data_IF_210338267387
#
_entry.id   IF_210338267387
#
_cell.length_a   1.000
_cell.length_b   1.000
_cell.length_c   1.000
_cell.angle_alpha   90.00
_cell.angle_beta   90.00
_cell.angle_gamma   90.00
#
_symmetry.space_group_name_H-M   'P 1'
#
loop_
_entity.id
_entity.type
_entity.pdbx_description
1 polymer ?
#
# COMPACT_ATOMS: atom_id res chain seq x y z
N UNK A 1 11.62 30.25 1.57
CA UNK A 1 10.32 30.82 1.01
C UNK A 1 9.64 29.53 0.52
N UNK A 2 8.32 29.60 0.54
CA UNK A 2 7.40 28.17 0.32
C UNK A 2 7.98 28.08 -1.41
N UNK A 3 8.19 27.26 -2.11
CA UNK A 3 8.02 26.91 -3.34
C UNK A 3 6.16 26.99 -3.97
N UNK A 4 5.98 27.28 -4.81
CA UNK A 4 4.14 27.33 -5.21
C UNK A 4 4.62 26.00 -6.37
N UNK A 5 3.52 25.35 -6.01
CA UNK A 5 3.60 24.07 -6.17
C UNK A 5 3.02 24.23 -7.98
N UNK A 6 3.57 23.63 -9.12
CA UNK A 6 3.53 24.01 -10.33
C UNK A 6 2.90 22.27 -10.72
N UNK A 7 2.13 22.82 -11.84
CA UNK A 7 1.26 21.30 -12.28
C UNK A 7 1.39 21.77 -14.09
N UNK A 8 0.97 20.12 -14.89
CA UNK A 8 0.72 19.77 -16.10
C UNK A 8 2.36 19.77 -16.09
N UNK A 9 2.39 19.48 -17.95
CA UNK A 9 3.66 19.35 -18.53
C UNK A 9 4.28 21.05 -18.76
N UNK A 10 3.36 21.81 -18.80
CA UNK A 10 3.81 22.91 -18.52
C UNK A 10 4.39 23.54 -17.61
N UNK A 11 4.42 22.80 -16.27
CA UNK A 11 5.10 23.81 -14.79
C UNK A 11 4.44 25.04 -14.69
N UNK A 12 3.07 25.00 -14.52
CA UNK A 12 2.47 26.47 -14.44
C UNK A 12 2.14 26.65 -12.73
N UNK A 13 1.87 27.17 -12.36
CA UNK A 13 1.10 27.81 -11.01
C UNK A 13 -0.19 27.31 -11.39
N UNK A 14 -0.89 27.12 -10.28
CA UNK A 14 -2.41 26.57 -9.84
C UNK A 14 -3.61 27.58 -10.56
N UNK A 15 -4.17 27.11 -11.40
CA UNK A 15 -5.10 28.09 -12.16
C UNK A 15 -6.56 27.07 -12.22
N UNK A 16 -7.07 27.58 -11.43
CA UNK A 16 -8.55 27.46 -11.58
C UNK A 16 -9.90 27.49 -12.33
N UNK A 17 -9.47 27.78 -13.43
CA UNK A 17 -10.37 28.30 -14.78
C UNK A 17 -9.53 27.15 -16.42
N UNK A 18 -8.59 26.25 -15.53
CA UNK A 18 -7.95 25.33 -16.41
C UNK A 18 -8.56 23.62 -15.60
N UNK A 19 -8.68 22.48 -16.76
CA UNK A 19 -8.36 21.66 -16.10
C UNK A 19 -6.88 21.00 -15.75
N UNK A 20 -6.74 20.83 -14.57
CA UNK A 20 -5.29 20.64 -14.03
C UNK A 20 -5.40 19.21 -14.37
N UNK A 21 -4.42 18.94 -15.23
CA UNK A 21 -4.49 17.91 -15.69
C UNK A 21 -2.55 17.55 -15.47
N UNK A 22 -2.12 16.35 -14.46
CA UNK A 22 -0.87 16.61 -13.96
C UNK A 22 -0.35 15.17 -14.38
N UNK A 23 0.92 15.35 -15.67
CA UNK A 23 1.65 14.25 -16.75
C UNK A 23 2.41 14.32 -16.45
N UNK A 24 2.76 13.02 -16.75
CA UNK A 24 4.24 12.40 -17.36
C UNK A 24 4.77 11.48 -18.11
N UNK A 25 5.72 11.53 -18.93
CA UNK A 25 5.68 11.01 -20.94
C UNK A 25 7.01 9.95 -19.88
N UNK A 26 6.03 8.57 -20.10
CA UNK A 26 7.38 8.03 -20.10
C UNK A 26 8.98 8.10 -20.63
N UNK A 27 9.53 7.05 -20.73
CA UNK A 27 10.96 7.51 -21.37
C UNK A 27 10.95 6.80 -22.82
N UNK A 28 11.97 7.73 -23.62
CA UNK A 28 11.60 8.10 -25.13
C UNK A 28 11.63 6.58 -25.31
N UNK A 29 10.34 6.37 -26.43
CA UNK A 29 10.37 4.60 -27.07
C UNK A 29 9.18 4.59 -26.22
N UNK A 30 8.69 4.77 -25.39
CA UNK A 30 7.23 4.18 -24.99
C UNK A 30 6.28 5.65 -25.20
N UNK A 31 5.41 5.42 -26.28
CA UNK A 31 4.44 6.65 -26.12
C UNK A 31 3.48 7.03 -25.59
N UNK A 32 3.12 6.23 -24.55
CA UNK A 32 2.43 6.11 -22.54
C UNK A 32 2.68 7.45 -22.60
N UNK A 33 1.61 8.25 -22.19
CA UNK A 33 1.30 9.21 -21.35
C UNK A 33 0.23 9.02 -20.00
N UNK A 34 0.85 9.33 -19.00
CA UNK A 34 -0.18 9.58 -18.03
C UNK A 34 -0.93 10.76 -17.42
N UNK A 35 -1.58 10.62 -16.80
CA UNK A 35 -2.26 11.96 -16.51
C UNK A 35 -3.48 11.55 -15.42
N UNK A 36 -3.08 12.52 -14.11
CA UNK A 36 -3.90 12.77 -13.40
C UNK A 36 -5.14 13.46 -13.39
N UNK A 37 -6.17 13.57 -13.16
CA UNK A 37 -7.23 14.30 -13.04
C UNK A 37 -8.02 14.21 -11.78
N UNK A 38 -8.47 15.57 -10.95
CA UNK A 38 -9.13 15.90 -9.89
C UNK A 38 -10.60 16.30 -10.70
N UNK A 39 -12.21 15.28 -10.11
CA UNK A 39 -12.88 15.60 -10.32
C UNK A 39 -14.16 16.33 -10.04
N UNK A 40 -14.85 16.33 -10.05
CA UNK A 40 -16.04 17.24 -9.76
C UNK A 40 -16.58 16.53 -8.37
N UNK A 41 -16.15 15.42 -7.98
CA UNK A 41 -16.62 15.40 -6.84
C UNK A 41 -14.96 14.84 -5.09
N UNK A 42 -14.54 15.83 -5.82
CA UNK A 42 -12.66 15.87 -4.89
C UNK A 42 -11.95 14.51 -5.09
N UNK A 43 -12.26 13.71 -6.31
CA UNK A 43 -11.22 12.34 -6.41
C UNK A 43 -10.63 12.77 -7.34
N UNK A 44 -9.24 11.86 -6.94
CA UNK A 44 -8.08 12.04 -7.86
C UNK A 44 -8.33 10.81 -8.47
N UNK A 45 -8.27 10.32 -10.30
CA UNK A 45 -7.71 9.77 -11.21
C UNK A 45 -6.96 9.47 -11.89
N UNK A 46 -6.33 8.54 -11.99
CA UNK A 46 -4.92 8.39 -12.91
C UNK A 46 -5.27 7.59 -13.85
N UNK A 47 -4.86 7.87 -15.19
CA UNK A 47 -5.45 7.26 -16.46
C UNK A 47 -4.15 7.62 -17.10
N UNK A 48 -3.95 6.63 -18.09
CA UNK A 48 -3.05 6.23 -19.26
C UNK A 48 -3.14 5.95 -20.52
N UNK A 49 -2.67 6.33 -21.68
CA UNK A 49 -3.24 6.39 -23.02
C UNK A 49 -1.89 6.46 -23.75
N UNK A 50 -2.02 5.86 -25.03
CA UNK A 50 -0.97 5.87 -26.10
C UNK A 50 -1.10 7.68 -26.91
N UNK A 51 0.02 7.80 -26.46
CA UNK A 51 -0.61 9.64 -27.07
C UNK A 51 -0.32 9.88 -28.97
N UNK A 52 -0.11 8.37 -29.82
CA UNK A 52 -0.20 8.30 -30.90
C UNK A 52 -1.49 7.22 -31.70
N UNK A 53 -2.07 6.19 -30.21
CA UNK A 53 -2.86 5.52 -30.31
C UNK A 53 -3.89 5.27 -30.09
N UNK A 54 -4.18 6.33 -29.21
CA UNK A 54 -5.70 6.90 -28.30
C UNK A 54 -6.29 8.14 -28.97
N UNK A 55 -7.66 8.35 -29.36
CA UNK A 55 -8.06 9.48 -29.89
C UNK A 55 -8.40 10.61 -28.47
N UNK A 56 -8.33 11.67 -28.50
CA UNK A 56 -8.80 12.42 -27.04
C UNK A 56 -10.03 12.81 -27.27
N UNK A 57 -11.12 12.00 -28.38
CA UNK A 57 -12.27 12.08 -28.59
C UNK A 57 -12.45 11.09 -27.78
N UNK A 58 -11.99 9.84 -27.85
CA UNK A 58 -12.46 8.22 -27.48
C UNK A 58 -12.52 8.20 -26.06
N UNK A 59 -10.91 9.18 -25.18
CA UNK A 59 -10.53 8.79 -23.60
C UNK A 59 -11.88 10.14 -23.23
N UNK A 60 -12.17 11.27 -23.92
CA UNK A 60 -13.03 11.70 -23.44
C UNK A 60 -14.47 11.62 -22.97
N UNK A 61 -15.25 10.49 -24.19
CA UNK A 61 -16.33 9.47 -23.93
C UNK A 61 -16.34 8.49 -23.12
N UNK A 62 -14.89 7.66 -22.67
CA UNK A 62 -14.92 6.85 -21.75
C UNK A 62 -15.19 7.34 -20.08
N UNK A 63 -14.27 8.73 -20.30
CA UNK A 63 -14.19 9.35 -18.68
C UNK A 63 -15.71 10.02 -18.49
N UNK A 64 -16.86 10.33 -19.24
CA UNK A 64 -18.29 10.39 -19.13
C UNK A 64 -18.70 9.61 -18.70
N UNK A 65 -18.39 8.62 -19.68
CA UNK A 65 -19.39 7.29 -19.51
C UNK A 65 -19.28 6.89 -17.73
N UNK A 66 -17.77 6.64 -17.10
CA UNK A 66 -18.00 6.41 -15.82
C UNK A 66 -17.87 7.57 -14.93
N UNK A 67 -18.51 8.91 -15.67
CA UNK A 67 -18.72 9.86 -15.03
C UNK A 67 -17.36 10.45 -13.61
N UNK A 68 -16.53 10.33 -14.21
CA UNK A 68 -14.89 11.64 -13.73
C UNK A 68 -15.40 12.35 -14.85
N UNK A 69 -15.54 12.75 -15.51
CA UNK A 69 -15.88 14.09 -15.90
C UNK A 69 -17.48 14.38 -16.62
N UNK A 70 -18.12 15.74 -16.44
CA UNK A 70 -19.69 15.82 -16.62
C UNK A 70 -19.84 15.71 -18.58
N UNK A 71 -20.76 15.90 -18.53
CA UNK A 71 -21.42 16.17 -19.78
C UNK A 71 -21.06 17.26 -20.66
N UNK A 72 -21.21 18.42 -19.70
CA UNK A 72 -21.10 19.92 -20.40
C UNK A 72 -19.50 20.13 -20.11
N UNK A 73 -19.06 19.19 -19.40
CA UNK A 73 -17.53 19.52 -19.43
C UNK A 73 -16.55 18.96 -20.92
N UNK A 74 -17.20 18.08 -21.31
CA UNK A 74 -16.46 17.00 -21.96
C UNK A 74 -15.60 17.81 -23.40
N UNK A 75 -16.36 18.96 -24.19
CA UNK A 75 -15.47 19.28 -25.11
C UNK A 75 -14.31 20.03 -24.60
N UNK A 76 -14.20 20.67 -23.20
CA UNK A 76 -13.03 21.38 -22.80
C UNK A 76 -12.21 20.39 -21.96
N UNK A 77 -12.71 19.16 -21.83
CA UNK A 77 -11.75 17.89 -21.72
C UNK A 77 -11.05 17.51 -22.96
N UNK A 78 -11.19 17.44 -24.24
CA UNK A 78 -11.01 16.75 -25.43
C UNK A 78 -9.79 18.17 -25.48
N UNK A 79 -10.26 19.28 -25.58
CA UNK A 79 -9.08 20.99 -25.79
C UNK A 79 -8.46 20.74 -25.17
N UNK A 80 -8.01 20.16 -23.97
CA UNK A 80 -6.91 20.18 -22.95
C UNK A 80 -6.10 18.93 -23.22
N UNK A 81 -6.74 17.86 -23.35
CA UNK A 81 -6.21 16.14 -23.50
C UNK A 81 -5.48 16.61 -25.20
N UNK A 82 -6.24 17.05 -25.87
CA UNK A 82 -5.08 17.70 -27.24
C UNK A 82 -4.10 18.09 -27.01
N UNK A 83 -4.11 19.23 -26.34
CA UNK A 83 -3.07 20.25 -25.57
C UNK A 83 -2.11 19.66 -25.15
N UNK A 84 -2.14 18.67 -24.83
CA UNK A 84 -1.39 17.61 -23.37
C UNK A 84 -0.94 16.53 -24.80
N UNK A 85 -1.19 16.32 -25.83
CA UNK A 85 -1.01 14.96 -26.18
C UNK A 85 0.02 15.59 -27.05
N UNK A 86 -0.34 17.00 -27.97
CA UNK A 86 0.97 17.63 -28.63
C UNK A 86 2.13 18.29 -27.63
N UNK A 87 1.64 18.45 -26.84
CA UNK A 87 3.22 18.61 -26.01
C UNK A 87 4.20 17.51 -25.23
N UNK A 88 3.45 15.90 -25.41
CA UNK A 88 4.00 14.76 -25.44
C UNK A 88 4.84 14.56 -26.45
N UNK A 89 3.82 14.26 -27.46
CA UNK A 89 4.67 14.44 -28.92
C UNK A 89 5.71 15.36 -29.46
N UNK A 90 6.08 16.25 -28.67
CA UNK A 90 6.77 17.67 -29.29
C UNK A 90 8.62 17.02 -27.92
N UNK A 91 8.24 16.66 -26.92
CA UNK A 91 9.02 15.79 -25.81
C UNK A 91 9.64 14.81 -25.81
N UNK A 92 8.59 13.86 -26.77
CA UNK A 92 8.96 12.66 -27.55
C UNK A 92 9.51 12.84 -28.84
N UNK A 93 9.50 13.48 -29.44
CA UNK A 93 10.48 13.46 -30.28
C UNK A 93 11.73 14.91 -30.52
N UNK A 94 12.32 14.98 -29.13
CA UNK A 94 13.21 16.11 -29.10
C UNK A 94 14.35 14.91 -28.47
N UNK A 95 15.61 15.47 -29.57
CA UNK A 95 16.53 14.38 -28.78
C UNK A 95 17.40 14.57 -27.17
N UNK A 96 18.26 13.56 -26.88
CA UNK A 96 18.44 13.67 -25.37
C UNK A 96 19.75 14.71 -25.21
N UNK A 97 19.35 15.56 -24.43
CA UNK A 97 20.45 17.10 -23.80
C UNK A 97 20.92 15.99 -23.04
N UNK A 98 22.43 16.01 -22.74
CA UNK A 98 23.51 15.86 -22.19
C UNK A 98 23.49 17.08 -21.09
N UNK A 99 22.56 16.84 -20.06
CA UNK A 99 23.53 16.91 -18.75
C UNK A 99 24.06 15.70 -17.66
N UNK A 100 25.07 15.79 -17.08
CA UNK A 100 25.22 14.73 -16.69
C UNK A 100 24.36 14.12 -15.50
N UNK A 101 23.87 13.40 -16.00
CA UNK A 101 22.63 12.27 -14.48
C UNK A 101 23.98 11.37 -14.16
N UNK A 102 23.62 11.68 -13.40
CA UNK A 102 24.54 10.06 -12.47
C UNK A 102 23.96 9.48 -13.04
N UNK A 103 24.15 8.27 -14.01
CA UNK A 103 23.54 6.80 -14.18
C UNK A 103 23.40 6.20 -13.03
N UNK A 104 21.69 4.96 -13.34
CA UNK A 104 21.56 3.91 -12.64
C UNK A 104 22.55 3.49 -11.94
N UNK A 105 22.98 2.80 -10.90
CA UNK A 105 23.67 2.50 -10.35
C UNK A 105 23.58 0.85 -10.93
N UNK A 106 24.46 0.00 -11.02
CA UNK A 106 24.59 -0.59 -11.78
C UNK A 106 23.48 -2.37 -10.90
N UNK A 107 22.96 -3.15 -12.08
CA UNK A 107 22.41 -3.85 -10.99
C UNK A 107 23.31 -4.66 -10.07
N UNK A 108 23.10 -4.15 -8.97
CA UNK A 108 23.61 -5.16 -7.54
C UNK A 108 23.45 -6.51 -7.54
N UNK A 109 24.56 -7.50 -8.23
CA UNK A 109 24.01 -8.51 -8.54
C UNK A 109 24.31 -9.10 -6.95
N UNK A 110 23.61 -9.01 -6.31
CA UNK A 110 23.71 -9.95 -4.87
C UNK A 110 22.31 -9.79 -4.26
N UNK A 111 21.77 -11.24 -4.22
CA UNK A 111 20.70 -10.97 -3.18
C UNK A 111 21.09 -10.53 -1.80
N UNK A 112 19.70 -10.06 -1.22
CA UNK A 112 19.65 -9.18 -0.34
C UNK A 112 20.40 -9.69 0.82
N UNK A 113 21.47 -9.29 1.60
CA UNK A 113 21.59 -9.32 3.14
C UNK A 113 20.41 -9.63 3.80
N UNK A 114 19.51 -11.02 3.81
CA UNK A 114 18.38 -10.77 4.56
C UNK A 114 18.85 -11.00 6.07
N UNK A 115 18.59 -10.07 6.57
CA UNK A 115 18.98 -10.10 8.28
C UNK A 115 17.27 -10.65 8.92
N UNK A 116 17.30 -11.94 10.04
CA UNK A 116 16.32 -12.11 10.97
C UNK A 116 16.13 -11.15 11.97
N UNK A 117 14.97 -10.43 11.54
CA UNK A 117 14.11 -9.38 12.51
C UNK A 117 14.62 -9.66 13.90
N UNK A 118 14.55 -10.68 14.33
CA UNK A 118 15.47 -11.26 15.65
C UNK A 118 16.61 -10.69 16.22
N UNK A 119 17.23 -10.07 14.81
CA UNK A 119 18.37 -9.07 15.52
C UNK A 119 17.78 -7.61 15.82
N UNK A 120 17.01 -6.90 15.57
CA UNK A 120 16.59 -6.00 15.74
C UNK A 120 14.78 -5.38 16.87
N UNK A 121 13.96 -6.76 16.80
CA UNK A 121 13.20 -6.32 16.91
C UNK A 121 13.00 -6.39 19.08
N UNK A 122 12.81 -5.49 19.77
CA UNK A 122 12.40 -5.40 20.83
C UNK A 122 11.14 -6.42 21.39
N UNK A 123 11.05 -7.24 22.56
CA UNK A 123 10.80 -8.48 23.16
C UNK A 123 9.86 -8.18 24.07
N UNK A 124 9.07 -7.17 24.47
CA UNK A 124 9.15 -6.92 26.12
C UNK A 124 7.40 -7.93 26.14
N UNK A 125 7.39 -8.33 27.97
CA UNK A 125 5.84 -8.54 28.28
C UNK A 125 4.52 -7.19 27.76
N UNK A 126 3.60 -7.41 27.44
CA UNK A 126 2.32 -6.91 27.84
C UNK A 126 2.48 -5.58 28.57
N UNK A 127 2.79 -6.27 30.05
CA UNK A 127 2.91 -5.60 30.97
C UNK A 127 4.21 -4.82 30.86
N UNK A 128 4.83 -4.64 30.17
CA UNK A 128 6.31 -4.16 29.82
C UNK A 128 6.00 -2.98 29.11
N UNK A 129 5.31 -3.34 28.28
CA UNK A 129 4.98 -1.84 27.50
C UNK A 129 4.00 -0.72 27.45
N UNK A 130 5.01 -0.09 28.54
CA UNK A 130 4.80 1.53 28.37
C UNK A 130 5.40 2.54 28.08
N UNK A 131 4.93 3.77 28.39
CA UNK A 131 5.06 4.78 27.91
C UNK A 131 6.64 5.48 28.06
N UNK A 132 6.50 4.96 29.43
CA UNK A 132 8.03 5.35 30.24
C UNK A 132 9.06 4.16 29.54
N UNK A 133 8.78 2.84 29.07
CA UNK A 133 9.20 1.84 28.22
C UNK A 133 10.06 2.11 26.96
N UNK A 134 9.21 2.90 26.61
CA UNK A 134 9.35 3.73 24.93
C UNK A 134 10.00 5.18 24.94
N UNK A 135 10.06 5.67 26.19
CA UNK A 135 11.22 6.63 26.26
C UNK A 135 12.29 6.40 26.23
N UNK A 136 12.39 5.22 27.21
CA UNK A 136 13.95 4.69 27.62
C UNK A 136 14.57 4.18 26.21
N UNK A 137 13.90 3.38 25.58
CA UNK A 137 14.65 2.55 24.26
C UNK A 137 13.95 3.67 23.11
N UNK A 138 13.68 4.28 23.01
CA UNK A 138 13.06 4.69 21.59
C UNK A 138 12.28 4.04 20.89
N UNK A 139 11.22 4.43 20.63
CA UNK A 139 10.03 3.47 19.72
C UNK A 139 10.43 3.87 17.84
N UNK A 140 11.82 3.07 17.97
CA UNK A 140 12.27 3.38 16.88
C UNK A 140 12.81 1.93 15.79
N UNK A 141 12.75 0.89 16.84
CA UNK A 141 12.57 -0.51 16.23
C UNK A 141 11.66 -1.09 16.08
N UNK A 142 10.94 -2.27 15.63
CA UNK A 142 9.72 -2.37 15.70
C UNK A 142 10.13 -3.23 16.97
N UNK A 143 8.84 -3.71 17.78
CA UNK A 143 8.35 -4.41 18.78
C UNK A 143 7.70 -5.26 18.91
N UNK A 144 7.71 -6.98 19.65
CA UNK A 144 7.14 -7.94 18.87
C UNK A 144 6.23 -8.33 20.48
N UNK A 145 5.46 -8.56 20.98
CA UNK A 145 4.88 -8.90 22.00
C UNK A 145 4.10 -10.55 22.11
N UNK A 146 4.83 -11.58 22.49
CA UNK A 146 4.38 -12.35 22.00
C UNK A 146 3.14 -12.77 22.51
N UNK A 147 2.68 -12.24 24.05
CA UNK A 147 1.09 -12.94 24.54
C UNK A 147 0.39 -11.09 24.83
N UNK A 148 -0.52 -11.27 24.76
CA UNK A 148 -1.54 -10.31 24.33
C UNK A 148 -1.93 -9.89 25.87
N UNK A 149 -1.27 -11.04 27.03
CA UNK A 149 -1.46 -10.67 28.33
C UNK A 149 -0.92 -9.27 28.60
N UNK A 150 -1.69 -8.49 29.44
CA UNK A 150 -1.02 -6.96 29.59
C UNK A 150 -0.97 -5.78 28.98
N UNK A 151 -1.62 -6.16 27.70
CA UNK A 151 -1.58 -5.05 26.48
C UNK A 151 -2.66 -3.75 26.98
N UNK A 152 -3.80 -4.72 27.70
CA UNK A 152 -4.68 -3.89 28.11
C UNK A 152 -5.67 -3.33 26.60
N UNK A 153 -5.95 -4.78 25.81
CA UNK A 153 -6.56 -4.95 24.36
C UNK A 153 -7.68 -5.75 24.67
N UNK A 154 -8.46 -4.93 24.19
CA UNK A 154 -9.89 -6.40 23.64
C UNK A 154 -10.04 -6.83 22.48
N UNK A 155 -10.26 -8.05 22.51
CA UNK A 155 -10.22 -9.02 20.93
C UNK A 155 -11.48 -9.97 21.32
N UNK A 156 -12.19 -9.93 19.99
CA UNK A 156 -13.36 -11.36 19.89
C UNK A 156 -12.36 -12.93 20.08
N UNK A 157 -13.38 -13.46 20.08
CA UNK A 157 -12.47 -14.82 20.76
C UNK A 157 -11.23 -15.28 19.32
N UNK A 158 -10.52 -16.36 19.86
CA UNK A 158 -9.98 -17.20 18.59
C UNK A 158 -11.00 -18.13 17.54
N UNK A 159 -11.93 -18.27 17.73
CA UNK A 159 -13.28 -18.81 17.23
C UNK A 159 -13.71 -17.75 16.06
N UNK A 160 -13.56 -16.73 16.35
CA UNK A 160 -13.96 -15.62 15.55
C UNK A 160 -13.81 -15.97 13.66
N UNK A 161 -14.77 -15.46 13.39
CA UNK A 161 -14.65 -15.76 11.46
C UNK A 161 -14.97 -14.96 10.59
N UNK A 162 -14.73 -15.06 9.05
CA UNK A 162 -15.02 -13.98 8.11
C UNK A 162 -16.52 -13.81 8.21
N UNK A 163 -17.34 -15.06 8.70
CA UNK A 163 -18.81 -15.10 8.90
C UNK A 163 -19.48 -14.04 9.98
N UNK A 164 -18.46 -14.00 11.08
CA UNK A 164 -19.10 -13.10 12.14
C UNK A 164 -18.42 -11.63 12.05
N UNK A 165 -17.22 -11.52 11.33
CA UNK A 165 -17.17 -9.81 10.64
C UNK A 165 -18.12 -9.76 9.40
N UNK A 166 -18.54 -10.67 8.63
CA UNK A 166 -19.56 -10.45 7.92
C UNK A 166 -20.93 -9.62 8.52
N UNK A 167 -21.39 -10.35 9.62
CA UNK A 167 -22.69 -10.29 10.87
C UNK A 167 -22.58 -8.68 11.87
N UNK A 168 -21.41 -8.45 11.90
CA UNK A 168 -21.37 -7.52 12.80
C UNK A 168 -21.14 -6.22 11.87
N UNK A 169 -20.69 -6.01 10.98
CA UNK A 169 -20.52 -5.19 9.85
C UNK A 169 -21.39 -5.25 8.97
N UNK A 170 -22.05 -5.29 8.54
CA UNK A 170 -22.84 -5.70 7.78
C UNK A 170 -22.97 -6.88 6.38
N UNK A 171 -23.40 -7.49 5.51
CA UNK A 171 -23.43 -7.98 4.28
C UNK A 171 -23.09 -6.87 3.01
N UNK A 172 -23.63 -5.92 2.71
CA UNK A 172 -23.99 -4.47 2.22
C UNK A 172 -22.92 -3.89 2.19
N UNK A 173 -22.27 -3.81 3.08
CA UNK A 173 -21.10 -2.53 3.37
C UNK A 173 -20.04 -3.01 2.16
N UNK A 174 -20.01 -1.29 1.13
CA UNK A 174 -19.04 -1.63 0.58
C UNK A 174 -17.65 -1.35 0.43
N UNK A 175 -16.36 -2.31 0.23
CA UNK A 175 -15.42 -2.46 1.15
C UNK A 175 -14.34 -2.40 -0.05
N UNK A 176 -13.24 -2.12 -0.05
CA UNK A 176 -11.86 -1.94 -0.95
C UNK A 176 -11.10 -3.24 -0.86
N UNK A 177 -10.72 -3.45 -1.95
CA UNK A 177 -10.17 -5.36 -2.12
C UNK A 177 -9.07 -5.44 -3.06
N UNK A 178 -7.77 -5.67 -2.77
CA UNK A 178 -6.89 -5.70 -3.83
C UNK A 178 -6.85 -7.31 -4.01
N UNK A 179 -6.91 -6.45 -5.58
CA UNK A 179 -6.80 -7.66 -6.66
C UNK A 179 -5.02 -8.22 -6.55
N UNK A 180 -4.19 -9.32 -5.88
CA UNK A 180 -2.65 -9.46 -5.83
C UNK A 180 -2.28 -9.67 -6.54
N UNK A 181 -2.87 -10.20 -7.74
CA UNK A 181 -2.06 -10.55 -8.96
C UNK A 181 -1.61 -9.41 -9.61
N UNK A 182 -2.63 -8.07 -9.89
CA UNK A 182 -2.83 -7.01 -10.80
C UNK A 182 -1.84 -6.03 -9.57
N UNK A 183 -1.82 -5.81 -8.58
CA UNK A 183 -1.74 -4.68 -7.32
C UNK A 183 -2.69 -3.90 -7.92
N UNK A 184 -3.62 -3.87 -7.93
CA UNK A 184 -4.69 -3.51 -8.06
C UNK A 184 -6.21 -3.52 -7.46
N UNK A 185 -6.61 -2.41 -6.53
CA UNK A 185 -7.83 -2.35 -5.84
C UNK A 185 -8.92 -2.49 -7.20
N UNK A 186 -9.94 -2.97 -6.41
CA UNK A 186 -11.36 -2.78 -6.55
C UNK A 186 -12.56 -2.73 -5.45
N UNK A 187 -13.81 -2.60 -5.68
CA UNK A 187 -14.54 -2.40 -4.87
C UNK A 187 -15.56 -4.15 -4.91
N UNK A 188 -16.16 -4.11 -3.64
CA UNK A 188 -16.98 -5.15 -3.54
C UNK A 188 -17.94 -5.11 -2.14
N UNK A 189 -19.16 -5.86 -2.54
CA UNK A 189 -19.88 -6.09 -1.16
C UNK A 189 -19.04 -6.83 -0.12
N UNK A 190 -19.10 -6.57 1.27
CA UNK A 190 -18.42 -7.63 2.09
C UNK A 190 -18.89 -8.67 2.06
N UNK A 191 -20.07 -9.10 2.20
CA UNK A 191 -21.30 -10.39 1.96
C UNK A 191 -20.41 -11.50 0.64
N UNK A 192 -20.13 -10.45 -0.65
CA UNK A 192 -19.39 -11.09 -1.68
C UNK A 192 -18.06 -11.55 -1.05
N UNK A 193 -17.43 -10.76 -0.91
CA UNK A 193 -15.75 -11.16 -0.19
C UNK A 193 -15.85 -12.23 0.63
N UNK A 194 -16.47 -12.48 1.57
CA UNK A 194 -16.89 -13.53 2.38
C UNK A 194 -17.65 -14.93 1.70
N UNK A 195 -18.18 -14.47 0.32
CA UNK A 195 -18.65 -15.81 -0.06
C UNK A 195 -17.37 -16.55 -0.84
N UNK A 196 -16.62 -15.59 -1.79
CA UNK A 196 -15.19 -15.96 -2.15
C UNK A 196 -14.14 -16.87 -1.48
N UNK A 197 -13.80 -15.78 0.25
CA UNK A 197 -13.03 -15.65 1.25
C UNK A 197 -13.02 -18.02 1.62
N UNK A 198 -15.02 -18.13 2.05
CA UNK A 198 -15.24 -19.25 2.37
C UNK A 198 -15.24 -20.08 1.30
N UNK A 199 -15.28 -19.71 0.24
CA UNK A 199 -15.52 -21.06 -0.92
C UNK A 199 -14.38 -21.99 -1.45
N UNK A 200 -14.46 -23.02 -1.78
CA UNK A 200 -13.73 -24.17 -1.81
C UNK A 200 -12.09 -23.64 -3.21
N UNK A 201 -12.71 -23.31 -4.08
CA UNK A 201 -11.25 -22.65 -4.96
C UNK A 201 -11.56 -21.55 -5.25
N UNK A 202 -10.38 -20.94 -5.58
CA UNK A 202 -10.10 -19.15 -5.44
C UNK A 202 -9.58 -19.26 -6.95
N UNK A 203 -9.85 -18.46 -7.87
CA UNK A 203 -9.61 -18.41 -9.06
C UNK A 203 -9.36 -17.08 -9.25
N UNK A 204 -8.94 -16.04 -7.99
CA UNK A 204 -7.91 -14.95 -7.76
C UNK A 204 -8.45 -15.12 -6.41
N UNK A 205 -6.89 -14.56 -5.98
CA UNK A 205 -5.80 -13.46 -4.91
C UNK A 205 -6.22 -12.39 -4.41
N UNK A 206 -7.76 -12.22 -3.44
CA UNK A 206 -8.06 -11.29 -3.07
C UNK A 206 -7.32 -10.64 -1.71
N UNK A 207 -7.43 -9.81 -1.52
CA UNK A 207 -6.93 -9.07 0.32
C UNK A 207 -7.77 -7.88 0.70
N UNK A 208 -8.39 -8.15 1.55
CA UNK A 208 -8.83 -6.75 2.42
C UNK A 208 -7.76 -6.13 3.31
N UNK A 209 -7.74 -4.97 3.35
CA UNK A 209 -6.41 -4.43 4.11
C UNK A 209 -7.13 -3.00 4.80
N UNK A 210 -7.88 -2.63 4.33
CA UNK A 210 -8.65 -1.17 4.28
C UNK A 210 -10.09 -0.65 4.80
N UNK A 211 -10.81 -2.14 5.68
CA UNK A 211 -11.44 -2.54 6.59
C UNK A 211 -11.54 -1.83 7.94
N UNK A 212 -12.08 -0.39 7.56
CA UNK A 212 -12.35 0.88 8.65
C UNK A 212 -13.92 0.32 9.57
N UNK A 213 -13.82 -0.08 10.57
CA UNK A 213 -14.95 -0.47 11.76
C UNK A 213 -14.98 0.08 12.68
N UNK A 214 -15.14 1.41 12.95
CA UNK A 214 -14.77 2.09 13.79
C UNK A 214 -16.74 2.38 14.11
N UNK A 215 -17.21 2.75 13.09
CA UNK A 215 -18.66 3.05 12.64
C UNK A 215 -19.14 1.73 13.05
N UNK A 216 -19.36 0.85 12.74
CA UNK A 216 -20.16 -0.60 12.90
C UNK A 216 -19.97 -1.17 14.20
N UNK A 217 -21.05 -2.39 14.38
CA UNK A 217 -21.56 -2.80 15.61
C UNK A 217 -19.87 -3.83 16.24
N UNK A 218 -19.38 -3.73 15.11
CA UNK A 218 -17.67 -4.77 15.75
C UNK A 218 -16.54 -3.98 16.30
N UNK A 219 -16.73 -2.66 16.31
CA UNK A 219 -16.52 -1.79 17.22
C UNK A 219 -16.33 -2.19 18.44
N UNK A 220 -17.36 -2.73 19.38
CA UNK A 220 -18.15 -2.72 20.82
C UNK A 220 -16.74 -4.07 21.20
N UNK A 221 -16.48 -4.95 19.88
CA UNK A 221 -15.70 -6.36 20.55
C UNK A 221 -14.58 -5.88 20.39
N UNK A 222 -14.43 -4.32 20.15
CA UNK A 222 -12.29 -4.42 19.85
C UNK A 222 -11.93 -3.11 20.60
N UNK A 223 -11.15 -3.57 21.87
CA UNK A 223 -10.42 -2.54 22.44
C UNK A 223 -8.92 -2.46 21.78
N UNK A 224 -8.15 -1.46 21.25
CA UNK A 224 -6.85 -0.99 21.13
C UNK A 224 -5.89 -1.37 22.02
N UNK A 225 -4.95 -1.44 21.92
CA UNK A 225 -3.42 -2.08 22.85
C UNK A 225 -3.63 -0.72 23.82
N UNK A 226 -3.77 -0.44 25.40
CA UNK A 226 -3.53 0.48 25.54
C UNK A 226 -2.60 1.55 25.84
N UNK A 227 -1.03 0.93 25.10
CA UNK A 227 -0.18 1.89 24.60
C UNK A 227 -0.66 2.65 23.57
N UNK A 228 -0.92 2.52 22.28
CA UNK A 228 -1.49 3.37 21.84
C UNK A 228 -2.71 4.21 22.28
N UNK A 229 -3.74 3.74 22.73
CA UNK A 229 -4.79 4.70 23.40
C UNK A 229 -3.73 6.03 24.30
N UNK A 230 -2.99 5.39 25.01
CA UNK A 230 -1.91 6.80 25.54
C UNK A 230 -1.44 7.25 24.58
N UNK A 231 -0.70 7.16 23.27
CA UNK A 231 -0.09 7.97 22.47
C UNK A 231 -0.85 8.41 21.48
N UNK A 232 -2.03 8.31 21.17
CA UNK A 232 -2.72 8.60 20.03
C UNK A 232 -2.84 10.08 20.21
N UNK A 233 -2.53 10.83 19.04
CA UNK A 233 -3.00 12.07 18.68
C UNK A 233 -4.56 12.37 19.05
N UNK A 234 -5.08 11.48 17.92
CA UNK A 234 -6.42 11.53 17.99
C UNK A 234 -7.40 11.32 19.14
N UNK A 235 -6.57 10.40 20.18
CA UNK A 235 -7.24 10.54 21.35
C UNK A 235 -7.26 11.17 22.27
N UNK A 236 -6.14 12.50 22.35
CA UNK A 236 -5.56 12.58 23.72
C UNK A 236 -5.55 14.13 23.52
N UNK A 237 -5.90 14.70 21.78
CA UNK A 237 -5.85 15.71 21.40
C UNK A 237 -7.17 16.21 20.48
N UNK A 238 -7.54 15.68 19.85
CA UNK A 238 -8.42 15.70 19.00
C UNK A 238 -9.98 16.24 19.66
N UNK A 239 -10.02 17.63 19.48
CA UNK A 239 -11.14 18.46 20.69
C UNK A 239 -12.45 17.47 19.74
N UNK A 240 -13.24 18.24 21.01
CA UNK A 240 -14.61 17.28 21.31
C UNK A 240 -15.46 18.01 20.24
N UNK A 241 -15.54 19.03 20.19
CA UNK A 241 -16.04 20.23 19.30
C UNK A 241 -15.55 20.46 18.29
N UNK A 242 -15.33 19.85 17.20
CA UNK A 242 -14.34 20.76 15.53
C UNK A 242 -15.67 20.52 14.43
N UNK A 243 -14.93 21.04 13.95
CA UNK A 243 -15.87 21.57 12.21
C UNK A 243 -15.20 20.67 11.34
N UNK A 244 -14.04 19.82 11.79
CA UNK A 244 -13.83 18.95 11.23
C UNK A 244 -14.13 17.52 11.55
N UNK A 245 -14.25 16.49 10.73
CA UNK A 245 -14.78 14.90 11.39
C UNK A 245 -13.52 14.32 11.93
N UNK A 246 -13.73 13.38 12.73
CA UNK A 246 -12.42 12.90 13.47
C UNK A 246 -12.16 12.02 12.76
N UNK A 247 -11.26 12.21 12.64
CA UNK A 247 -10.05 10.78 11.43
C UNK A 247 -10.49 9.42 12.41
N UNK A 248 -11.04 8.24 11.59
CA UNK A 248 -11.42 6.86 12.41
C UNK A 248 -10.25 6.55 11.71
N UNK A 249 -9.36 5.92 11.87
CA UNK A 249 -8.23 5.00 11.51
C UNK A 249 -7.50 4.43 12.42
N UNK A 250 -8.10 4.03 13.77
CA UNK A 250 -7.19 2.94 14.79
C UNK A 250 -7.96 1.62 14.77
N UNK A 251 -8.65 1.29 13.99
CA UNK A 251 -9.88 -0.10 14.04
C UNK A 251 -9.91 -0.86 12.98
N UNK A 252 -9.09 -1.48 11.79
CA UNK A 252 -8.94 -1.92 11.05
C UNK A 252 -9.17 -3.72 11.15
N UNK A 253 -9.81 -4.00 9.91
CA UNK A 253 -10.49 -5.55 10.11
C UNK A 253 -9.57 -5.97 8.59
N UNK A 254 -8.43 -7.10 8.81
CA UNK A 254 -7.72 -7.36 7.28
C UNK A 254 -8.03 -9.04 7.34
N UNK A 255 -8.73 -9.57 5.94
CA UNK A 255 -8.67 -10.36 5.75
C UNK A 255 -8.37 -10.83 4.55
N UNK A 256 -6.84 -11.72 4.74
CA UNK A 256 -6.08 -11.97 3.45
C UNK A 256 -6.45 -13.85 3.19
N UNK A 257 -6.51 -13.72 1.73
CA UNK A 257 -6.55 -15.26 1.47
C UNK A 257 -4.44 -15.38 1.09
N UNK A 258 -4.65 -16.83 1.25
CA UNK A 258 -3.28 -17.52 1.30
C UNK A 258 -3.01 -16.99 0.17
N UNK A 259 -1.49 -16.46 0.21
CA UNK A 259 -0.70 -15.75 -0.89
C UNK A 259 -1.06 -14.16 -1.36
N UNK A 260 -1.64 -13.68 -0.43
CA UNK A 260 -2.29 -12.02 -0.13
C UNK A 260 -0.70 -11.75 -0.08
N UNK A 261 -0.63 -10.16 -1.47
CA UNK A 261 0.68 -9.37 -1.16
C UNK A 261 0.48 -8.18 -1.08
N UNK A 262 1.30 -7.64 -0.21
CA UNK A 262 0.71 -5.90 -0.02
C UNK A 262 2.63 -5.50 -0.35
N UNK A 263 2.77 -4.61 -1.63
CA UNK A 263 4.08 -4.21 -1.30
C UNK A 263 4.69 -3.32 -0.48
N UNK A 264 6.01 -2.81 -0.84
CA UNK A 264 6.58 -1.86 0.38
C UNK A 264 5.80 -0.59 0.25
N UNK A 265 5.56 -0.02 1.38
CA UNK A 265 4.78 1.49 1.20
C UNK A 265 5.58 2.15 2.79
N UNK A 266 5.12 2.98 3.16
CA UNK A 266 5.21 3.87 4.08
C UNK A 266 3.75 4.03 4.38
N UNK A 267 3.26 3.89 5.66
CA UNK A 267 2.00 4.41 6.52
C UNK A 267 1.80 5.56 6.26
N UNK A 268 0.58 5.88 5.90
CA UNK A 268 -0.10 7.10 5.59
C UNK A 268 -0.04 8.25 6.97
N UNK A 269 0.83 9.57 6.56
CA UNK A 269 1.02 9.77 7.31
C UNK A 269 2.43 10.02 8.20
N UNK A 270 3.43 8.75 7.51
CA UNK A 270 4.31 8.37 8.82
C UNK A 270 3.59 7.72 9.97
N UNK A 271 1.98 7.18 10.27
CA UNK A 271 2.37 6.71 11.56
C UNK A 271 2.69 5.73 12.13
N UNK A 272 2.61 5.02 13.44
CA UNK A 272 2.98 4.27 13.77
C UNK A 272 1.66 2.77 13.78
N UNK A 273 1.68 1.72 13.73
CA UNK A 273 1.02 0.72 13.74
C UNK A 273 0.84 0.10 14.84
N UNK A 274 -0.04 -1.03 14.95
CA UNK A 274 0.12 -2.18 15.91
C UNK A 274 -0.75 -3.12 15.16
N UNK A 275 -0.61 -4.51 15.15
CA UNK A 275 -0.62 -5.61 14.49
C UNK A 275 -1.36 -7.02 15.27
N UNK A 276 -2.23 -6.90 15.46
CA UNK A 276 -2.85 -8.68 15.96
C UNK A 276 -3.12 -9.55 15.09
N UNK A 277 -2.85 -10.92 14.96
CA UNK A 277 -3.05 -11.89 14.29
C UNK A 277 -4.17 -12.80 14.71
N UNK A 278 -5.61 -12.57 14.62
CA UNK A 278 -6.38 -13.37 15.61
C UNK A 278 -6.15 -14.82 14.86
N UNK A 279 -5.92 -15.16 13.64
CA UNK A 279 -6.15 -16.54 13.28
C UNK A 279 -5.24 -16.47 11.70
N UNK A 280 -4.12 -17.59 11.32
CA UNK A 280 -3.55 -17.21 9.94
C UNK A 280 -1.51 -16.95 10.40
N UNK A 281 -1.03 -16.35 9.56
CA UNK A 281 0.55 -15.40 9.88
C UNK A 281 -0.03 -14.76 8.97
N UNK A 282 0.69 -13.84 9.50
CA UNK A 282 1.55 -12.74 8.80
C UNK A 282 2.93 -12.57 9.07
N UNK A 283 3.69 -12.37 7.31
CA UNK A 283 5.18 -12.35 7.74
C UNK A 283 5.47 -10.77 7.41
N UNK A 284 5.92 -10.17 8.07
CA UNK A 284 6.85 -9.13 7.51
C UNK A 284 8.12 -8.82 7.02
N UNK A 285 8.46 -7.50 6.22
CA UNK A 285 9.28 -7.45 5.26
C UNK A 285 10.01 -6.02 6.27
N UNK A 286 10.64 -5.75 6.95
CA UNK A 286 11.23 -4.55 7.09
C UNK A 286 12.59 -4.07 6.94
N UNK A 287 12.17 -2.42 6.37
CA UNK A 287 13.47 -1.59 5.98
C UNK A 287 13.34 -0.75 7.00
N UNK A 288 14.88 -0.06 7.40
CA UNK A 288 15.10 1.21 8.76
C UNK A 288 14.62 2.37 7.91
N UNK A 289 14.20 3.27 8.72
CA UNK A 289 13.80 4.36 7.31
C UNK A 289 14.92 5.30 7.71
N UNK A 290 16.23 4.97 7.51
CA UNK A 290 17.60 5.58 7.56
C UNK A 290 17.16 6.98 6.36
N UNK A 291 17.92 7.89 6.14
CA UNK A 291 17.84 8.72 5.17
C UNK A 291 17.98 8.41 3.36
N UNK A 292 19.07 7.39 3.53
CA UNK A 292 19.35 6.67 2.28
C UNK A 292 18.61 5.17 1.91
N UNK A 293 17.78 4.89 2.72
CA UNK A 293 16.52 3.90 2.48
C UNK A 293 15.50 4.78 1.89
N UNK A 294 15.45 6.30 2.79
CA UNK A 294 13.99 7.03 2.25
C UNK A 294 14.02 7.30 0.61
N UNK A 295 15.32 7.77 0.57
CA UNK A 295 15.65 8.43 -0.70
C UNK A 295 15.73 7.03 -1.89
N UNK A 296 15.94 5.81 -1.56
CA UNK A 296 15.45 4.61 -2.44
C UNK A 296 14.17 4.53 -2.57
N UNK A 297 13.83 5.06 -1.51
CA UNK A 297 11.99 4.15 -0.90
C UNK A 297 11.06 5.02 -2.06
N UNK A 298 11.86 6.52 -2.09
CA UNK A 298 10.79 7.84 -3.11
C UNK A 298 10.89 7.27 -4.78
N UNK A 299 12.43 7.29 -4.92
CA UNK A 299 13.13 6.91 -6.45
C UNK A 299 12.62 5.08 -6.82
N UNK A 300 12.02 4.58 -5.90
CA UNK A 300 11.54 3.46 -6.22
C UNK A 300 10.05 3.58 -6.69
N UNK A 301 9.26 4.53 -5.35
CA UNK A 301 7.96 4.38 -5.64
C UNK A 301 7.33 5.13 -6.63
N UNK A 302 8.33 5.57 -7.16
CA UNK A 302 7.98 7.11 -8.45
C UNK A 302 8.54 6.04 -9.90
N UNK A 303 9.25 4.80 -9.90
CA UNK A 303 9.71 4.67 -10.88
C UNK A 303 8.47 3.24 -11.58
N UNK A 304 8.60 3.82 -13.07
CA UNK A 304 7.53 3.08 -14.15
C UNK A 304 7.80 1.77 -14.21
N UNK A 305 9.06 1.01 -13.76
CA UNK A 305 9.25 -0.12 -13.55
C UNK A 305 9.22 -0.24 -12.14
N UNK A 306 8.35 0.10 -10.62
CA UNK A 306 8.13 -0.42 -9.72
C UNK A 306 7.52 -1.68 -9.91
N UNK A 307 6.67 -2.28 -10.48
CA UNK A 307 5.48 -3.25 -9.92
C UNK A 307 6.91 -4.34 -10.58
N UNK A 308 8.02 -4.24 -11.43
CA UNK A 308 8.63 -5.21 -11.83
C UNK A 308 10.31 -5.37 -10.93
N UNK A 309 10.39 -4.70 -9.84
CA UNK A 309 11.70 -4.10 -8.88
C UNK A 309 11.22 -4.90 -7.25
N UNK A 310 11.57 -5.80 -6.60
CA UNK A 310 11.64 -5.92 -5.11
C UNK A 310 12.32 -4.56 -4.44
N UNK A 311 11.66 -3.72 -3.82
CA UNK A 311 12.46 -2.75 -3.20
C UNK A 311 13.46 -3.27 -2.04
N UNK A 312 12.78 -4.66 -1.45
CA UNK A 312 14.14 -5.36 -0.20
C UNK A 312 15.31 -5.89 -1.26
N UNK A 313 15.84 -6.06 -2.63
CA UNK A 313 16.80 -6.18 -2.92
C UNK A 313 18.02 -4.63 -2.97
N UNK A 314 17.21 -3.31 -2.77
CA UNK A 314 17.58 -2.04 -2.94
C UNK A 314 18.09 -1.41 -1.71
N UNK A 315 17.85 -1.99 -0.63
CA UNK A 315 18.07 -1.52 0.73
C UNK A 315 19.58 -2.07 1.46
N UNK A 316 20.19 -1.82 1.70
CA UNK A 316 20.97 -2.29 2.52
C UNK A 316 21.04 -3.65 3.38
N UNK A 317 19.81 -3.57 4.26
CA UNK A 317 19.32 -4.69 4.77
C UNK A 317 17.87 -4.60 4.93
N UNK A 318 16.88 -6.13 4.47
CA UNK A 318 15.76 -5.95 4.18
C UNK A 318 15.88 -7.11 6.09
N UNK A 319 14.92 -6.99 6.82
CA UNK A 319 14.42 -8.50 7.88
C UNK A 319 13.20 -8.20 8.07
N UNK A 320 13.45 -9.52 8.00
CA UNK A 320 12.43 -10.88 7.30
C UNK A 320 11.19 -11.07 9.49
N UNK A 321 10.65 -10.39 9.27
CA UNK A 321 9.87 -10.53 10.71
C UNK A 321 8.88 -12.04 10.42
N UNK A 322 9.11 -13.03 10.77
CA UNK A 322 8.08 -14.00 10.83
C UNK A 322 7.87 -14.58 11.92
N UNK A 323 6.66 -14.93 12.36
CA UNK A 323 6.10 -15.44 13.99
C UNK A 323 7.09 -16.87 13.70
N UNK A 324 7.86 -16.84 15.45
CA UNK A 324 8.35 -18.33 15.53
C UNK A 324 7.32 -19.13 16.09
N UNK A 325 7.38 -20.17 15.74
CA UNK A 325 6.27 -21.40 15.95
C UNK A 325 5.68 -21.91 16.83
N UNK A 326 4.88 -20.06 17.13
CA UNK A 326 3.69 -20.09 18.43
C UNK A 326 2.83 -19.70 18.03
N UNK A 327 1.80 -20.93 18.61
CA UNK A 327 0.09 -20.75 18.46
C UNK A 327 -0.63 -19.75 18.81
N UNK A 328 -0.37 -18.41 17.74
CA UNK A 328 -1.90 -17.93 17.90
C UNK A 328 -1.84 -16.60 18.77
N UNK A 329 -2.01 -15.47 18.78
CA UNK A 329 -1.98 -13.70 19.58
C UNK A 329 -0.82 -13.13 19.50
N UNK A 330 -0.56 -12.98 18.42
CA UNK A 330 1.20 -11.88 18.20
C UNK A 330 0.74 -10.48 18.28
N UNK A 331 1.31 -9.56 18.98
CA UNK A 331 1.44 -8.50 18.41
C UNK A 331 2.48 -7.62 18.15
N UNK A 332 2.18 -7.10 17.00
CA UNK A 332 3.28 -6.56 16.77
C UNK A 332 3.34 -4.83 16.34
N UNK A 333 3.86 -4.07 17.16
CA UNK A 333 3.94 -2.35 17.03
C UNK A 333 5.05 -2.10 15.97
N UNK A 334 4.89 -1.46 15.02
CA UNK A 334 5.83 -0.39 14.02
C UNK A 334 5.67 0.76 14.24
N UNK A 335 6.81 1.33 14.49
CA UNK A 335 7.31 2.53 14.44
C UNK A 335 7.47 3.27 13.41
N UNK A 336 7.27 4.11 13.06
CA UNK A 336 7.18 5.56 11.72
C UNK A 336 8.20 4.64 10.85
N UNK A 337 7.84 4.44 9.50
CA UNK A 337 9.18 3.89 8.68
C UNK A 337 8.58 3.16 7.49
N UNK A 338 8.97 2.46 6.37
CA UNK A 338 8.53 1.91 5.51
C UNK A 338 8.03 0.34 5.51
N UNK A 339 7.15 -0.16 5.33
CA UNK A 339 6.71 -1.86 5.82
C UNK A 339 6.42 -2.40 4.50
N UNK A 340 6.78 -3.48 4.07
CA UNK A 340 5.44 -4.70 3.55
C UNK A 340 5.11 -5.85 4.71
N UNK A 341 4.02 -6.75 3.83
CA UNK A 341 3.97 -7.74 3.65
C UNK A 341 3.07 -8.76 4.41
N UNK A 342 2.40 -10.03 3.85
CA UNK A 342 2.06 -11.18 4.08
C UNK A 342 1.90 -12.17 2.94
N UNK A 343 2.48 -13.44 3.67
CA UNK A 343 1.82 -14.52 2.77
C UNK A 343 1.80 -15.74 3.87
N UNK A 344 0.75 -17.14 3.56
CA UNK A 344 1.50 -18.10 3.58
C UNK A 344 1.27 -19.63 2.85
N UNK A 345 2.15 -20.84 2.88
CA UNK A 345 2.82 -21.69 1.74
C UNK A 345 2.11 -22.97 1.99
N UNK A 346 2.71 -23.89 0.83
CA UNK A 346 3.07 -24.97 0.04
C UNK A 346 1.15 -25.59 -0.57
N UNK A 347 2.10 -25.56 -2.49
CA UNK A 347 2.54 -26.72 -2.60
C UNK A 347 3.54 -26.73 -4.32
N UNK A 348 4.24 -27.39 -4.50
CA UNK A 348 5.78 -27.53 -5.34
C UNK A 348 4.96 -27.65 -7.18
N UNK A 349 6.20 -27.58 -7.88
CA UNK A 349 6.12 -27.85 -9.53
C UNK A 349 7.59 -27.31 -9.74
N UNK A 350 7.94 -28.15 -10.03
CA UNK A 350 10.23 -28.44 -10.56
C UNK A 350 9.69 -27.50 -12.45
N UNK A 351 9.95 -26.19 -12.51
CA UNK A 351 10.41 -25.78 -13.59
C UNK A 351 10.61 -24.13 -13.34
N UNK A 352 11.98 -23.60 -13.29
CA UNK A 352 11.97 -21.95 -13.60
C UNK A 352 13.55 -22.00 -14.01
N UNK A 353 13.17 -21.31 -15.20
CA UNK A 353 14.63 -21.25 -15.90
C UNK A 353 14.96 -19.47 -15.94
N UNK A 354 16.21 -19.42 -15.86
CA UNK A 354 16.96 -18.28 -15.44
C UNK A 354 16.92 -16.74 -16.21
N UNK A 355 15.85 -15.73 -16.20
CA UNK A 355 16.61 -14.71 -16.91
C UNK A 355 15.20 -13.86 -16.93
N UNK A 356 13.85 -14.31 -16.83
CA UNK A 356 12.80 -13.26 -17.14
C UNK A 356 12.43 -12.95 -15.91
N UNK A 357 12.47 -11.05 -16.05
CA UNK A 357 11.97 -10.72 -14.71
C UNK A 357 10.23 -10.37 -14.52
N UNK A 358 9.82 -11.27 -13.17
CA UNK A 358 8.40 -11.40 -12.50
C UNK A 358 7.87 -10.40 -11.73
N UNK A 359 7.15 -10.10 -12.03
CA UNK A 359 6.28 -8.89 -11.36
C UNK A 359 5.59 -9.05 -10.26
N UNK A 360 6.34 -8.44 -9.21
CA UNK A 360 5.88 -8.69 -7.90
C UNK A 360 4.11 -8.45 -8.03
N UNK A 361 3.99 -9.09 -6.54
CA UNK A 361 2.24 -9.66 -6.60
C UNK A 361 1.85 -10.85 -7.65
N UNK A 362 2.48 -11.19 -8.29
CA UNK A 362 2.42 -12.72 -9.37
C UNK A 362 2.82 -13.55 -8.27
N UNK A 363 1.59 -14.94 -9.46
CA UNK A 363 1.89 -16.07 -8.33
C UNK A 363 3.06 -16.81 -8.92
N UNK A 364 4.40 -16.57 -9.57
CA UNK A 364 5.42 -16.73 -9.93
C UNK A 364 6.15 -15.98 -8.83
N UNK A 365 6.02 -14.65 -8.45
CA UNK A 365 6.97 -13.81 -7.45
C UNK A 365 6.75 -14.27 -6.64
N UNK A 366 5.50 -14.60 -5.58
CA UNK A 366 5.04 -15.08 -4.50
C UNK A 366 5.69 -16.42 -4.33
N UNK A 367 5.56 -17.15 -5.11
CA UNK A 367 6.38 -18.32 -5.08
C UNK A 367 7.96 -18.26 -4.76
N UNK A 368 8.61 -17.84 -5.56
CA UNK A 368 10.23 -17.36 -5.96
C UNK A 368 10.56 -17.05 -4.15
N UNK A 369 9.36 -15.57 -3.99
CA UNK A 369 9.40 -15.05 -2.42
C UNK A 369 10.30 -15.96 -1.46
N UNK A 370 8.65 -17.00 -1.60
CA UNK A 370 8.70 -18.08 -0.57
C UNK A 370 9.84 -19.16 -0.55
N UNK A 371 10.50 -19.28 -1.81
CA UNK A 371 11.19 -20.29 -2.15
C UNK A 371 12.53 -19.25 -1.47
N UNK A 372 12.89 -18.08 -1.18
CA UNK A 372 13.89 -17.13 -0.49
C UNK A 372 13.74 -17.65 1.03
N UNK A 373 12.26 -17.74 1.48
CA UNK A 373 11.67 -17.16 2.47
C UNK A 373 11.86 -19.07 3.46
N UNK A 374 11.52 -19.90 2.91
CA UNK A 374 11.88 -20.60 3.87
C UNK A 374 12.98 -22.32 2.98
N UNK A 375 13.40 -22.79 4.05
CA UNK A 375 14.81 -23.69 3.68
C UNK A 375 13.88 -24.80 3.46
N UNK A 376 14.43 -25.98 2.40
CA UNK A 376 13.78 -26.96 1.95
C UNK A 376 13.56 -27.92 2.91
#
# INVERSE_FOLDING_TARGET
MASVPVYCLCRLPYDVTRFMIECDVSAPGDNTVECQLETHDSKMVTFKFDADGDAPEDIADYMVEDNFVLEGEREKFVEELQAIVAQAREILRSPPSTAPQAGPPEPVQSAPASGDADEVLLKPSGAQLTVEYLEENSFSVPILVLRKEGLGMTLPPPTFTVRDIEHYVGPDKEIDVIDVARQADCRMRLGDFVTYFCGARRDRVLNVISLEFSDTRLSNLVETPRIVRKLSWVENLWPGESVFERPSVQKYCLMGARDSYTDFHIDFGGTSVWYHVLRGEKVFYLARPTPANLALFEAWSSSSNQGEMFFGDQVDRCYRCSEPDVPRGLETFVPQGPEPFVPRGLETSPDAEPGRVVRTGSAQFVRELRGRTFPR
#
